data_IF_363564131950
#
_entry.id   IF_363564131950
#
_cell.length_a   1.000
_cell.length_b   1.000
_cell.length_c   1.000
_cell.angle_alpha   90.00
_cell.angle_beta   90.00
_cell.angle_gamma   90.00
#
_symmetry.space_group_name_H-M   'P 1'
#
loop_
_entity.id
_entity.type
_entity.pdbx_description
1 polymer ?
#
# COMPACT_ATOMS: atom_id res chain seq x y z
N UNK A 1 12.79 -16.05 -1.74
CA UNK A 1 12.40 -14.89 -1.06
C UNK A 1 12.55 -14.20 -0.43
N UNK A 2 13.90 -13.25 -1.57
CA UNK A 2 14.85 -12.73 -0.38
C UNK A 2 14.80 -11.64 -0.55
N UNK A 3 13.92 -10.63 -0.89
CA UNK A 3 13.28 -9.11 -0.85
C UNK A 3 12.29 -9.13 0.26
N UNK A 4 11.74 -10.15 1.26
CA UNK A 4 11.22 -9.57 2.09
C UNK A 4 11.38 -8.68 3.43
N UNK A 5 12.68 -8.51 3.86
CA UNK A 5 13.22 -7.79 4.33
C UNK A 5 13.30 -6.30 4.10
N UNK A 6 13.90 -6.39 2.63
CA UNK A 6 14.09 -5.46 1.96
C UNK A 6 13.22 -4.43 2.07
N UNK A 7 12.00 -5.10 1.21
CA UNK A 7 10.90 -4.49 1.28
C UNK A 7 9.78 -3.67 2.38
N UNK A 8 10.29 -4.71 3.45
CA UNK A 8 10.24 -4.59 4.49
C UNK A 8 10.73 -3.28 5.07
N UNK A 9 11.66 -3.18 5.56
CA UNK A 9 12.60 -1.97 5.55
C UNK A 9 12.82 -0.47 4.76
N UNK A 10 12.56 -0.87 3.84
CA UNK A 10 12.13 0.21 2.87
C UNK A 10 10.50 1.18 3.19
N UNK A 11 9.41 -0.05 3.16
CA UNK A 11 8.26 0.80 4.09
C UNK A 11 8.49 1.77 5.24
N UNK A 12 9.26 0.62 6.17
CA UNK A 12 9.47 1.30 7.37
C UNK A 12 10.25 2.93 7.45
N UNK A 13 11.44 2.93 6.69
CA UNK A 13 11.65 4.27 5.98
C UNK A 13 10.62 5.55 6.11
N UNK A 14 9.59 5.00 5.72
CA UNK A 14 8.31 5.95 5.00
C UNK A 14 7.99 6.64 6.13
N UNK A 15 7.83 7.73 6.16
CA UNK A 15 6.80 8.33 7.55
C UNK A 15 5.14 8.47 6.97
N UNK A 16 4.86 7.46 7.00
CA UNK A 16 3.10 7.14 6.58
C UNK A 16 2.57 8.03 7.93
N UNK A 17 2.64 8.35 8.97
CA UNK A 17 1.76 8.72 10.22
C UNK A 17 0.57 9.06 9.68
N UNK A 18 -0.33 8.75 9.93
CA UNK A 18 -2.09 9.39 10.31
C UNK A 18 -2.07 10.15 11.42
N UNK A 19 -3.26 11.60 10.65
CA UNK A 19 -3.19 12.74 11.73
C UNK A 19 -4.97 12.59 11.96
N UNK A 20 -5.21 13.01 13.11
CA UNK A 20 -6.45 12.89 13.71
C UNK A 20 -6.95 14.03 13.04
N UNK A 21 -8.61 14.10 13.50
CA UNK A 21 -8.78 15.46 12.81
C UNK A 21 -8.99 15.95 11.70
N UNK A 22 -8.70 15.50 10.80
CA UNK A 22 -8.46 15.70 9.20
C UNK A 22 -9.51 15.23 8.30
N UNK A 23 -10.19 16.21 7.56
CA UNK A 23 -11.14 16.01 6.54
C UNK A 23 -11.00 15.27 5.41
N UNK A 24 -9.68 15.55 5.10
CA UNK A 24 -9.26 14.93 4.21
C UNK A 24 -8.41 13.58 4.26
N UNK A 25 -8.96 12.58 3.28
CA UNK A 25 -8.43 11.34 3.53
C UNK A 25 -7.59 10.82 2.09
N UNK A 26 -6.34 10.14 1.96
CA UNK A 26 -5.17 9.96 3.17
C UNK A 26 -5.34 11.37 3.81
N UNK A 27 -4.95 11.47 5.52
CA UNK A 27 -5.30 11.98 6.06
C UNK A 27 -3.50 13.28 6.17
N UNK A 28 -2.17 12.10 5.60
CA UNK A 28 -0.87 13.08 5.53
C UNK A 28 -0.56 12.68 4.13
N UNK A 29 0.37 13.27 3.73
CA UNK A 29 1.19 13.61 2.49
C UNK A 29 2.17 11.67 2.46
N UNK A 30 2.88 11.62 3.23
CA UNK A 30 3.51 10.43 3.78
C UNK A 30 2.73 9.65 3.00
N UNK A 31 1.54 9.18 3.61
CA UNK A 31 0.40 8.14 2.97
C UNK A 31 0.92 7.94 1.55
N UNK A 32 0.48 8.72 1.36
CA UNK A 32 0.70 9.17 -0.47
C UNK A 32 2.13 8.57 -1.32
N UNK A 33 2.70 8.69 -1.08
CA UNK A 33 4.10 8.23 -1.03
C UNK A 33 4.43 6.86 -0.78
N UNK A 34 4.04 5.96 0.62
CA UNK A 34 4.03 5.21 0.31
C UNK A 34 2.85 4.17 -0.91
N UNK A 35 1.66 4.74 -0.81
CA UNK A 35 0.94 4.58 -2.15
C UNK A 35 1.24 4.30 -3.49
N UNK A 36 1.98 5.70 -3.91
CA UNK A 36 2.26 5.39 -5.41
C UNK A 36 3.87 4.77 -5.02
N UNK A 37 4.27 4.36 -4.45
CA UNK A 37 5.91 3.65 -4.21
C UNK A 37 4.92 2.14 -4.58
N UNK A 38 3.84 1.66 -4.10
CA UNK A 38 2.88 0.71 -4.22
C UNK A 38 2.95 0.14 -5.26
N UNK A 39 2.02 1.43 -6.08
CA UNK A 39 1.63 1.52 -7.09
C UNK A 39 2.70 1.21 -8.50
N UNK A 40 3.60 1.77 -8.10
CA UNK A 40 4.88 1.16 -8.74
C UNK A 40 5.35 -0.49 -9.06
N UNK A 41 5.63 -0.92 -8.04
CA UNK A 41 5.57 -2.41 -7.40
C UNK A 41 4.79 -3.27 -8.21
N UNK A 42 3.17 -2.83 -7.62
CA UNK A 42 2.61 -3.74 -8.63
C UNK A 42 2.32 -3.51 -9.51
N UNK A 43 2.75 -2.28 -10.41
CA UNK A 43 3.19 -2.33 -12.02
C UNK A 43 4.17 -3.16 -12.83
N UNK A 44 4.92 -2.77 -11.86
CA UNK A 44 6.72 -4.06 -12.12
C UNK A 44 6.53 -5.40 -12.03
N UNK A 45 5.22 -5.64 -10.94
CA UNK A 45 4.98 -7.31 -10.72
C UNK A 45 4.19 -7.58 -11.82
N UNK A 46 3.45 -6.93 -12.74
CA UNK A 46 2.54 -7.36 -14.01
C UNK A 46 1.31 -7.96 -13.47
N UNK A 47 0.81 -6.90 -11.75
CA UNK A 47 -0.30 -7.02 -11.53
C UNK A 47 -0.96 -6.10 -12.93
N UNK A 48 -2.57 -6.15 -12.77
CA UNK A 48 -3.50 -6.03 -13.66
C UNK A 48 -5.16 -5.18 -12.87
N UNK A 49 -5.26 -4.00 -13.70
CA UNK A 49 -6.68 -3.77 -12.82
C UNK A 49 -6.13 -2.67 -11.80
N UNK A 50 -4.85 -2.06 -12.29
CA UNK A 50 -4.03 -0.91 -10.91
C UNK A 50 -4.77 -0.01 -10.45
N UNK A 51 -5.55 0.45 -10.00
CA UNK A 51 -6.48 1.82 -9.63
C UNK A 51 -5.91 2.30 -8.09
N UNK A 52 -5.39 3.70 -8.28
CA UNK A 52 -5.56 4.03 -6.96
C UNK A 52 -6.01 5.58 -7.20
N UNK A 53 -7.66 5.50 -5.97
CA UNK A 53 -8.73 6.58 -5.72
C UNK A 53 -7.81 7.88 -5.58
N UNK A 54 -9.28 8.74 -5.72
CA UNK A 54 -8.79 9.87 -4.95
C UNK A 54 -8.76 10.01 -3.57
N UNK A 55 -9.34 9.06 -3.26
CA UNK A 55 -8.85 8.93 -1.54
C UNK A 55 -8.13 8.02 -0.77
N UNK A 56 -7.01 7.53 -1.82
CA UNK A 56 -5.91 6.46 -1.27
C UNK A 56 -6.05 5.29 -1.09
N UNK A 57 -6.95 4.58 -1.42
CA UNK A 57 -7.11 3.40 -1.70
C UNK A 57 -6.83 2.74 -3.15
N UNK A 58 -5.03 1.86 -2.87
CA UNK A 58 -4.76 1.31 -4.12
C UNK A 58 -5.40 -0.05 -3.85
N UNK A 59 -5.35 -0.75 -5.48
CA UNK A 59 -6.15 -1.59 -5.80
C UNK A 59 -5.39 -2.16 -6.87
N UNK A 60 -5.43 -3.70 -7.03
CA UNK A 60 -4.90 -4.31 -8.44
C UNK A 60 -5.20 -5.57 -7.90
N UNK A 61 -5.25 -6.64 -9.20
CA UNK A 61 -5.71 -7.85 -9.24
C UNK A 61 -4.53 -8.70 -10.29
N UNK A 62 -4.19 -10.08 -9.08
CA UNK A 62 -3.03 -10.76 -9.53
C UNK A 62 -4.60 -11.69 -10.73
N UNK A 63 -3.92 -12.22 -11.99
CA UNK A 63 -4.87 -13.18 -12.81
C UNK A 63 -4.99 -14.27 -12.50
N UNK A 64 -5.61 -15.29 -12.09
CA UNK A 64 -5.61 -17.19 -11.65
C UNK A 64 -4.43 -17.56 -12.90
N UNK A 65 -3.86 -18.68 -12.06
CA UNK A 65 -3.06 -18.91 -12.93
C UNK A 65 -3.26 -19.89 -13.44
N UNK A 66 -4.58 -20.99 -13.42
CA UNK A 66 -5.09 -21.89 -14.07
C UNK A 66 -7.09 -21.50 -14.44
N UNK A 67 -6.95 -22.17 -15.20
CA UNK A 67 -8.93 -22.20 -15.76
C UNK A 67 -9.58 -23.32 -14.93
N UNK A 68 -10.91 -22.05 -14.54
CA UNK A 68 -12.09 -22.83 -13.76
C UNK A 68 -12.65 -21.86 -13.29
N UNK A 69 -14.46 -22.46 -12.51
CA UNK A 69 -15.03 -21.69 -11.63
C UNK A 69 -13.98 -21.40 -10.18
N UNK A 70 -13.17 -20.48 -9.85
CA UNK A 70 -12.82 -20.31 -9.01
C UNK A 70 -12.78 -19.35 -8.18
N UNK A 71 -13.53 -18.93 -7.00
CA UNK A 71 -13.70 -17.80 -6.38
C UNK A 71 -12.58 -16.96 -6.17
N UNK A 72 -13.14 -15.50 -6.27
CA UNK A 72 -11.73 -14.55 -6.13
C UNK A 72 -11.81 -14.21 -4.51
N UNK A 73 -10.69 -14.15 -4.07
CA UNK A 73 -10.03 -13.74 -2.80
C UNK A 73 -9.18 -12.19 -2.72
N UNK A 74 -9.58 -11.70 -1.41
CA UNK A 74 -8.85 -10.55 -1.77
C UNK A 74 -7.86 -10.02 -0.25
N UNK A 75 -6.63 -9.96 -0.17
CA UNK A 75 -6.12 -9.06 0.88
C UNK A 75 -5.93 -7.96 1.30
N UNK A 76 -5.96 -7.52 2.34
CA UNK A 76 -6.21 -6.18 2.53
C UNK A 76 -5.10 -5.77 3.64
N UNK A 77 -3.94 -4.44 3.50
CA UNK A 77 -3.26 -4.23 4.42
C UNK A 77 -3.42 -2.28 4.83
N UNK A 78 -3.11 -1.44 5.33
CA UNK A 78 -3.25 -0.29 5.80
C UNK A 78 -2.13 0.55 5.59
N UNK A 79 -1.74 1.78 4.85
CA UNK A 79 -0.42 1.89 4.64
C UNK A 79 -0.04 3.35 6.02
N UNK A 80 -0.59 3.09 6.70
CA UNK A 80 -0.51 4.56 8.36
C UNK A 80 0.10 3.88 8.92
N UNK A 81 1.35 4.81 9.99
CA UNK A 81 1.36 4.58 11.09
C UNK A 81 0.56 5.35 12.32
N UNK A 82 0.79 4.62 13.83
CA UNK A 82 -0.22 4.99 14.97
C UNK A 82 -0.06 6.69 15.15
N UNK A 83 -0.73 7.30 15.76
CA UNK A 83 0.11 8.76 16.16
C UNK A 83 0.31 8.81 17.27
N UNK A 84 0.11 7.66 18.21
CA UNK A 84 0.45 7.55 19.48
C UNK A 84 2.35 7.66 19.25
N UNK A 85 3.12 7.46 18.70
CA UNK A 85 4.50 7.26 18.18
C UNK A 85 5.21 7.69 17.03
N UNK A 86 5.63 8.60 16.93
CA UNK A 86 6.15 9.42 15.76
C UNK A 86 7.81 7.75 15.18
N UNK A 87 7.44 7.54 14.08
CA UNK A 87 8.01 6.79 12.83
C UNK A 87 9.41 7.36 12.42
N UNK A 88 9.31 8.68 13.15
CA UNK A 88 10.27 9.91 11.67
C UNK A 88 11.92 9.06 12.52
N UNK A 89 12.25 8.93 11.10
CA UNK A 89 13.82 8.98 11.37
C UNK A 89 14.41 7.35 11.40
N UNK A 90 14.02 6.69 11.73
CA UNK A 90 13.97 5.48 11.87
C UNK A 90 14.96 4.51 11.16
#
# INVERSE_FOLDING_TARGET
>A
MDKLLERFLHYVSLDTQSKSGVRQVPSTEGQWKLLRLLKQQLEEMGLVNITLSEKGTLMATLPANVEGDIPAIGFISHVDTSPDFSGKNV
#
